data_IF_198160414271
#
_entry.id   IF_198160414271
#
_cell.length_a   1.000
_cell.length_b   1.000
_cell.length_c   1.000
_cell.angle_alpha   90.00
_cell.angle_beta   90.00
_cell.angle_gamma   90.00
#
_symmetry.space_group_name_H-M   'P 1'
#
loop_
_entity.id
_entity.type
_entity.pdbx_description
1 polymer ?
#
# COMPACT_ATOMS: atom_id res chain seq x y z
N UNK A 1 -12.03 -1.62 12.10
CA UNK A 1 -13.35 -2.06 11.60
C UNK A 1 -13.84 -0.65 10.76
N UNK A 2 -13.42 0.10 10.72
CA UNK A 2 -14.00 1.64 9.82
C UNK A 2 -13.05 2.38 8.89
N UNK A 3 -11.99 1.42 9.34
CA UNK A 3 -11.01 2.32 8.53
C UNK A 3 -11.29 1.47 6.91
N UNK A 4 -11.35 -0.77 7.22
CA UNK A 4 -11.51 -1.03 6.57
C UNK A 4 -12.67 -0.96 5.36
N UNK A 5 -13.34 -0.65 6.12
CA UNK A 5 -15.04 -0.21 5.03
C UNK A 5 -14.64 0.77 4.40
N UNK A 6 -14.10 1.73 4.37
CA UNK A 6 -13.90 3.33 3.57
C UNK A 6 -13.19 2.54 2.38
N UNK A 7 -12.46 1.78 2.62
CA UNK A 7 -11.96 1.23 0.89
C UNK A 7 -12.94 0.50 -0.37
N UNK A 8 -13.91 0.44 0.07
CA UNK A 8 -14.92 -0.27 -0.14
C UNK A 8 -16.10 0.50 -0.80
N UNK A 9 -15.83 2.24 -0.41
CA UNK A 9 -16.45 3.06 -0.78
C UNK A 9 -15.68 3.71 -1.64
N UNK A 10 -15.90 4.56 -2.92
CA UNK A 10 -15.40 5.69 -3.86
C UNK A 10 -14.37 6.66 -3.00
N UNK A 11 -14.34 6.70 -1.95
CA UNK A 11 -13.81 7.48 -0.91
C UNK A 11 -12.19 7.08 -0.50
N UNK A 12 -11.67 6.78 -1.54
CA UNK A 12 -10.40 6.16 -1.30
C UNK A 12 -9.03 7.48 -0.76
N UNK A 13 -9.99 8.82 -1.03
CA UNK A 13 -9.58 9.91 -0.31
C UNK A 13 -9.32 10.03 0.85
N UNK A 14 -10.89 10.17 1.44
CA UNK A 14 -10.80 9.81 3.09
C UNK A 14 -10.19 9.18 3.96
N UNK A 15 -10.29 7.81 3.07
CA UNK A 15 -9.86 6.48 3.70
C UNK A 15 -8.18 6.65 4.26
N UNK A 16 -7.40 7.46 2.89
CA UNK A 16 -6.06 7.41 2.93
C UNK A 16 -5.73 9.02 3.91
N UNK A 17 -6.52 10.08 3.83
CA UNK A 17 -6.33 10.98 4.77
C UNK A 17 -6.65 10.69 6.60
N UNK A 18 -7.40 9.66 6.26
CA UNK A 18 -7.68 8.89 7.72
C UNK A 18 -6.52 7.89 8.11
N UNK A 19 -6.09 7.30 7.71
CA UNK A 19 -4.72 6.57 7.56
C UNK A 19 -3.50 7.40 8.16
N UNK A 20 -3.16 8.16 7.50
CA UNK A 20 -2.09 9.30 7.49
C UNK A 20 -2.51 9.61 8.67
N UNK A 21 -3.29 10.42 8.93
CA UNK A 21 -3.50 11.12 10.66
C UNK A 21 -3.73 9.35 11.38
N UNK A 22 -3.82 8.66 11.10
CA UNK A 22 -3.35 7.84 12.11
C UNK A 22 -2.16 7.49 12.41
N UNK A 23 -1.50 7.40 11.51
CA UNK A 23 -0.08 6.92 11.25
C UNK A 23 0.74 8.32 12.26
N UNK A 24 0.14 9.63 12.01
CA UNK A 24 0.82 10.47 12.81
C UNK A 24 0.41 10.26 14.17
N UNK A 25 -0.53 9.96 14.67
CA UNK A 25 -0.93 9.95 15.93
C UNK A 25 -0.93 9.04 16.55
N UNK A 26 -0.32 7.83 15.87
CA UNK A 26 0.77 6.69 16.57
C UNK A 26 1.66 5.63 15.46
N UNK A 27 2.45 6.66 15.46
CA UNK A 27 3.53 6.27 14.31
C UNK A 27 4.13 4.77 14.59
N UNK A 28 3.92 3.70 15.42
CA UNK A 28 4.01 2.41 16.12
C UNK A 28 3.09 1.80 15.93
N UNK A 29 1.94 2.12 15.51
CA UNK A 29 0.99 1.17 15.03
C UNK A 29 0.62 0.27 13.17
N UNK A 30 1.29 -0.73 13.62
CA UNK A 30 1.30 -1.73 12.45
C UNK A 30 0.13 -1.78 11.79
N UNK A 31 -1.77 -1.90 12.27
CA UNK A 31 -2.74 -1.79 11.54
C UNK A 31 -3.02 -0.09 11.02
N UNK A 32 -2.33 0.63 11.80
CA UNK A 32 -2.29 2.14 10.80
C UNK A 32 -1.76 1.91 9.71
N UNK A 33 -0.61 1.51 9.79
CA UNK A 33 0.46 1.39 8.42
C UNK A 33 0.15 0.35 7.53
N UNK A 34 -0.74 -0.69 7.78
CA UNK A 34 -1.31 -1.43 6.89
C UNK A 34 -2.31 -1.22 6.33
N UNK A 35 -2.70 -0.47 7.14
CA UNK A 35 -4.15 0.54 6.39
C UNK A 35 -4.11 1.39 5.42
N UNK A 36 -2.63 2.55 5.60
CA UNK A 36 -2.33 3.37 4.84
C UNK A 36 -1.37 2.88 3.54
N UNK A 37 -0.83 1.63 4.03
CA UNK A 37 -0.39 0.86 2.73
C UNK A 37 -1.38 0.42 1.85
N UNK A 38 -2.04 -0.30 2.17
CA UNK A 38 -3.84 -0.68 1.43
C UNK A 38 -4.02 0.74 0.92
N UNK A 39 -4.59 1.70 1.55
CA UNK A 39 -4.80 3.08 0.96
C UNK A 39 -3.79 3.81 -0.31
N UNK A 40 -2.62 3.19 -0.09
CA UNK A 40 -1.46 3.60 -1.19
C UNK A 40 -1.74 3.04 -2.25
N UNK A 41 -1.71 1.61 -2.45
CA UNK A 41 -2.17 0.84 -3.58
C UNK A 41 -3.38 1.43 -4.63
N UNK A 42 -4.62 1.71 -3.78
CA UNK A 42 -5.78 1.74 -4.28
C UNK A 42 -5.87 3.26 -4.93
N UNK A 43 -4.59 4.11 -4.70
CA UNK A 43 -4.26 5.09 -5.51
C UNK A 43 -2.87 5.23 -6.40
N UNK A 44 -2.68 3.86 -6.33
CA UNK A 44 -1.46 4.05 -7.58
C UNK A 44 -0.07 4.33 -7.09
N UNK A 45 0.28 4.61 -5.86
CA UNK A 45 1.17 4.74 -4.72
C UNK A 45 1.80 3.48 -4.38
N UNK A 46 2.13 2.65 -5.27
CA UNK A 46 2.86 1.35 -4.64
C UNK A 46 4.11 1.14 -3.91
N UNK A 47 4.65 1.89 -4.23
CA UNK A 47 6.26 2.25 -3.63
C UNK A 47 5.84 2.73 -2.27
N UNK A 48 5.11 3.81 -1.89
CA UNK A 48 4.88 3.86 -0.20
C UNK A 48 3.96 2.95 0.25
N UNK A 49 3.18 2.37 -0.25
CA UNK A 49 2.71 0.89 0.36
C UNK A 49 3.95 -0.20 0.69
N UNK A 50 4.53 -0.23 -0.27
CA UNK A 50 5.71 -0.89 0.38
C UNK A 50 6.25 -0.68 1.45
N UNK A 51 6.85 1.17 1.79
CA UNK A 51 7.28 1.26 2.64
C UNK A 51 6.51 1.46 4.03
N UNK A 52 4.91 1.65 3.63
CA UNK A 52 4.22 1.48 5.22
C UNK A 52 4.23 0.02 5.32
N UNK A 53 4.12 -1.21 4.60
CA UNK A 53 4.25 -2.43 5.00
C UNK A 53 5.29 -2.71 5.55
N UNK A 54 6.32 -2.49 5.28
CA UNK A 54 7.83 -2.89 5.39
C UNK A 54 7.91 -2.30 7.10
N UNK A 55 7.74 -1.13 7.49
CA UNK A 55 7.16 -0.38 8.24
C UNK A 55 6.49 -1.42 9.41
N UNK A 56 5.24 -1.72 9.17
CA UNK A 56 4.70 -2.45 9.95
C UNK A 56 5.18 -3.68 9.92
N UNK A 57 5.79 -4.32 9.20
CA UNK A 57 6.53 -5.67 9.18
C UNK A 57 7.76 -5.25 10.62
N UNK A 58 8.56 -4.27 10.39
CA UNK A 58 9.52 -4.00 11.61
C UNK A 58 8.95 -3.72 13.22
N UNK A 59 7.59 -3.62 13.05
CA UNK A 59 7.05 -3.75 14.20
C UNK A 59 6.73 -4.88 14.98
N UNK A 60 5.66 -5.58 14.03
CA UNK A 60 5.47 -7.10 13.88
C UNK A 60 6.10 -7.60 12.57
N UNK A 61 6.94 -8.22 13.14
CA UNK A 61 7.70 -9.16 12.31
C UNK A 61 6.79 -10.71 11.90
N UNK A 62 5.98 -11.30 13.01
CA UNK A 62 5.60 -12.45 13.15
C UNK A 62 4.21 -12.17 12.24
N UNK A 63 4.01 -10.81 11.60
CA UNK A 63 2.60 -10.71 10.94
C UNK A 63 2.61 -11.35 9.46
N UNK A 64 2.40 -12.23 9.36
CA UNK A 64 1.86 -13.19 8.19
C UNK A 64 1.26 -12.72 7.01
N UNK A 65 0.09 -12.19 7.46
CA UNK A 65 -0.37 -11.49 6.82
C UNK A 65 -0.33 -10.12 6.33
N UNK A 66 0.01 -9.55 6.50
CA UNK A 66 1.21 -7.99 5.92
C UNK A 66 2.23 -8.70 5.28
N UNK A 67 3.36 -10.21 5.29
CA UNK A 67 4.13 -10.34 4.80
C UNK A 67 3.62 -11.00 3.36
N UNK A 68 2.93 -12.17 3.62
CA UNK A 68 2.59 -12.92 2.48
C UNK A 68 1.06 -12.42 1.84
N UNK A 69 0.34 -11.54 2.09
CA UNK A 69 -0.63 -10.68 1.44
C UNK A 69 -0.25 -9.42 0.62
N UNK A 70 0.05 -8.39 1.78
CA UNK A 70 0.12 -7.42 1.47
C UNK A 70 1.10 -6.41 0.91
N UNK A 71 2.27 -7.23 1.39
CA UNK A 71 4.14 -6.91 1.11
C UNK A 71 4.03 -7.51 -0.39
N UNK A 72 3.60 -8.94 -0.30
CA UNK A 72 3.62 -9.55 -1.42
C UNK A 72 3.01 -9.53 -2.75
N UNK A 73 1.69 -8.45 -2.53
CA UNK A 73 0.98 -8.22 -3.14
C UNK A 73 1.34 -6.62 -3.77
N UNK A 74 1.91 -5.72 -3.24
CA UNK A 74 2.20 -4.68 -3.50
C UNK A 74 3.49 -4.93 -4.47
N UNK A 75 4.73 -5.44 -4.15
CA UNK A 75 5.62 -6.26 -4.58
C UNK A 75 5.40 -6.31 -6.10
N UNK A 76 4.26 -7.55 -6.32
CA UNK A 76 3.93 -8.03 -7.74
C UNK A 76 3.24 -6.65 -8.97
N UNK A 77 2.81 -6.09 -7.52
CA UNK A 77 2.06 -4.74 -8.58
C UNK A 77 3.20 -4.25 -9.11
N UNK A 78 3.98 -3.96 -7.92
CA UNK A 78 5.37 -2.97 -8.84
C UNK A 78 5.84 -3.55 -10.14
N UNK A 79 6.15 -5.14 -9.75
CA UNK A 79 6.99 -5.49 -11.25
C UNK A 79 5.77 -5.41 -12.78
N UNK A 80 4.58 -5.84 -12.54
CA UNK A 80 3.69 -5.49 -13.20
C UNK A 80 3.90 -3.83 -13.61
N UNK A 81 3.87 -3.05 -13.55
CA UNK A 81 3.73 -1.79 -13.21
C UNK A 81 4.82 -1.46 -14.10
N UNK A 82 6.33 -1.93 -13.79
CA UNK A 82 7.48 -2.18 -14.69
C UNK A 82 7.40 -2.47 -15.88
N UNK A 83 7.16 -3.65 -15.96
CA UNK A 83 6.77 -3.94 -17.26
C UNK A 83 6.00 -3.88 -18.20
N UNK A 84 4.88 -3.28 -17.48
CA UNK A 84 4.57 -2.41 -18.41
C UNK A 84 4.79 -0.91 -19.18
N UNK A 85 5.62 -0.50 -18.42
CA UNK A 85 6.09 0.61 -18.61
C UNK A 85 7.33 0.53 -19.92
N UNK A 86 8.17 -0.63 -19.64
CA UNK A 86 9.04 -1.18 -20.29
C UNK A 86 8.53 -1.53 -22.14
N UNK A 87 7.34 -1.78 -21.90
CA UNK A 87 6.73 -2.32 -23.01
C UNK A 87 6.53 -1.24 -24.13
N UNK A 88 5.34 -0.74 -23.62
CA UNK A 88 5.75 0.81 -24.05
C UNK A 88 6.20 2.07 -24.88
N UNK A 89 7.68 1.91 -23.85
CA UNK A 89 8.95 2.02 -24.20
C UNK A 89 9.21 1.47 -25.36
N UNK A 90 9.29 0.59 -25.85
CA UNK A 90 9.66 0.03 -26.72
C UNK A 90 8.90 -0.41 -27.64
N UNK A 91 7.39 -0.10 -28.00
CA UNK A 91 6.53 0.29 -29.05
C UNK A 91 6.48 1.66 -29.53
N UNK A 92 6.91 2.71 -29.05
CA UNK A 92 7.34 4.36 -29.30
C UNK A 92 8.51 4.67 -29.83
N UNK A 93 9.33 3.67 -29.75
CA UNK A 93 10.95 3.61 -31.18
C UNK A 93 10.81 2.50 -32.08
N UNK A 94 9.65 2.24 -32.98
CA UNK A 94 9.64 1.42 -33.93
C UNK A 94 8.88 2.94 -34.92
#
# INVERSE_FOLDING_TARGET
MKAQVLLELDEIFPAIQSAEMAVTLNPRSPNSLQTLGRGQIAIGEIEMAIISFSKALHITPDSEEIRNEDLCWAVDLRKEKNERQKNNESDTKE
#
